data_IF_489528542853
#
_entry.id   IF_489528542853
#
_cell.length_a   1.000
_cell.length_b   1.000
_cell.length_c   1.000
_cell.angle_alpha   90.00
_cell.angle_beta   90.00
_cell.angle_gamma   90.00
#
_symmetry.space_group_name_H-M   'P 1'
#
loop_
_entity.id
_entity.type
_entity.pdbx_description
1 polymer ?
#
# COMPACT_ATOMS: atom_id res chain seq x y z
N UNK A 1 27.98 20.70 29.79
CA UNK A 1 28.52 19.43 29.52
C UNK A 1 27.35 18.67 28.86
N UNK A 2 26.67 19.35 27.61
CA UNK A 2 25.40 18.61 27.22
C UNK A 2 25.34 19.30 25.85
N UNK A 3 26.23 19.58 24.93
CA UNK A 3 26.05 19.33 23.27
C UNK A 3 26.02 18.56 22.84
N UNK A 4 26.83 17.48 23.24
CA UNK A 4 27.32 15.82 22.38
C UNK A 4 26.10 14.95 22.39
N UNK A 5 24.77 15.10 23.15
CA UNK A 5 23.34 13.74 23.04
C UNK A 5 22.78 14.83 22.37
N UNK A 6 22.70 16.12 21.32
CA UNK A 6 21.61 16.20 20.34
C UNK A 6 22.04 15.12 19.03
N UNK A 7 22.71 14.64 18.64
CA UNK A 7 22.81 14.31 16.95
C UNK A 7 22.66 12.69 17.47
N UNK A 8 22.61 11.93 18.78
CA UNK A 8 21.84 10.72 18.77
C UNK A 8 20.57 10.92 19.02
N UNK A 9 19.96 11.58 19.68
CA UNK A 9 18.49 11.94 19.83
C UNK A 9 17.80 11.90 18.47
N UNK A 10 18.29 12.77 17.57
CA UNK A 10 17.72 13.19 16.41
C UNK A 10 17.69 11.53 15.15
N UNK A 11 18.95 10.99 15.43
CA UNK A 11 18.31 9.53 14.63
C UNK A 11 17.69 8.58 15.13
N UNK A 12 17.64 8.44 16.67
CA UNK A 12 16.72 7.92 17.28
C UNK A 12 14.99 8.17 16.99
N UNK A 13 15.53 9.56 16.78
CA UNK A 13 13.44 9.53 16.64
C UNK A 13 13.42 9.55 14.88
N UNK A 14 14.17 9.55 14.20
CA UNK A 14 14.03 9.59 12.67
C UNK A 14 13.90 7.61 12.60
N UNK A 15 14.44 7.07 13.10
CA UNK A 15 14.14 5.66 13.47
C UNK A 15 13.14 4.86 13.73
N UNK A 16 12.57 6.05 14.89
CA UNK A 16 11.02 5.93 14.98
C UNK A 16 10.03 6.24 14.40
N UNK A 17 10.10 7.13 13.92
CA UNK A 17 9.48 7.52 12.66
C UNK A 17 8.72 6.76 11.60
N UNK A 18 10.32 6.20 10.90
CA UNK A 18 10.32 4.83 9.98
C UNK A 18 9.93 3.71 10.66
N UNK A 19 10.04 3.55 11.61
CA UNK A 19 9.34 2.09 12.34
C UNK A 19 7.91 2.24 12.63
N UNK A 20 7.60 3.51 12.99
CA UNK A 20 5.92 3.78 13.16
C UNK A 20 5.18 4.02 11.44
N UNK A 21 6.11 4.45 10.43
CA UNK A 21 5.33 4.62 9.53
C UNK A 21 4.97 3.04 8.78
N UNK A 22 6.36 2.32 8.91
CA UNK A 22 6.16 0.66 8.45
C UNK A 22 4.94 0.24 9.40
N UNK A 23 5.10 0.61 10.27
CA UNK A 23 3.99 -0.39 10.98
C UNK A 23 2.79 0.07 10.70
N UNK A 24 2.12 1.43 10.17
CA UNK A 24 1.31 1.99 9.56
C UNK A 24 0.45 0.75 8.18
N UNK A 25 1.44 0.90 7.80
CA UNK A 25 1.63 -0.12 6.11
C UNK A 25 1.04 -1.27 6.54
N UNK A 26 2.14 -1.96 7.01
CA UNK A 26 1.47 -3.48 7.49
C UNK A 26 0.27 -3.88 8.05
N UNK A 27 -0.36 -2.70 8.50
CA UNK A 27 -1.81 -3.32 8.93
C UNK A 27 -2.90 -2.55 8.27
N UNK A 28 -2.08 -1.36 7.36
CA UNK A 28 -3.73 -1.18 6.57
C UNK A 28 -3.45 -1.70 5.01
N UNK A 29 -2.31 -2.33 4.95
CA UNK A 29 -2.81 -3.31 3.78
C UNK A 29 -3.91 -4.48 4.11
N UNK A 30 -3.32 -5.48 5.03
CA UNK A 30 -4.80 -6.51 5.55
C UNK A 30 -5.94 -6.03 5.58
N UNK A 31 -6.03 -4.36 6.18
CA UNK A 31 -7.45 -4.11 6.35
C UNK A 31 -8.33 -3.63 4.80
N UNK A 32 -7.13 -3.23 3.98
CA UNK A 32 -7.94 -2.59 2.79
C UNK A 32 -8.19 -3.82 1.98
N UNK A 33 -7.63 -5.17 2.31
CA UNK A 33 -7.91 -6.47 1.81
C UNK A 33 -8.94 -7.29 2.13
N UNK A 34 -9.15 -6.79 3.66
CA UNK A 34 -10.26 -7.57 4.62
C UNK A 34 -11.99 -6.72 3.58
N UNK A 35 -11.88 -5.21 3.86
CA UNK A 35 -12.77 -4.02 3.21
C UNK A 35 -13.00 -4.17 2.28
N UNK A 36 -12.35 -4.95 1.30
CA UNK A 36 -12.55 -4.94 -0.34
C UNK A 36 -13.03 -5.98 -0.49
N UNK A 37 -12.65 -7.28 0.38
CA UNK A 37 -13.27 -9.02 0.41
C UNK A 37 -14.58 -9.00 0.88
N UNK A 38 -14.75 -8.35 1.95
CA UNK A 38 -16.05 -8.11 3.04
C UNK A 38 -16.80 -7.19 2.14
N UNK A 39 -16.62 -6.61 1.23
CA UNK A 39 -17.73 -5.55 0.62
C UNK A 39 -18.47 -4.11 1.40
N UNK A 40 -19.57 -3.98 0.87
CA UNK A 40 -20.68 -3.20 1.98
C UNK A 40 -21.21 -3.50 2.63
N UNK A 41 -20.60 -4.53 3.20
CA UNK A 41 -21.50 -5.10 4.84
C UNK A 41 -21.07 -4.68 6.11
N UNK A 42 -19.70 -4.14 5.65
CA UNK A 42 -18.84 -3.86 6.91
C UNK A 42 -19.33 -1.79 6.61
N UNK A 43 -20.37 -1.71 7.92
CA UNK A 43 -20.40 -0.10 7.56
C UNK A 43 -19.94 0.52 9.47
N UNK A 44 -19.17 1.37 9.07
CA UNK A 44 -18.90 1.88 10.32
C UNK A 44 -19.91 2.97 10.94
N UNK A 45 -20.97 2.78 12.20
CA UNK A 45 -21.79 3.14 12.38
C UNK A 45 -21.66 4.40 13.54
N UNK A 46 -20.50 5.13 12.94
CA UNK A 46 -20.06 6.26 14.28
C UNK A 46 -21.39 7.73 15.03
N UNK A 47 -21.81 7.35 14.25
CA UNK A 47 -23.66 8.44 14.31
C UNK A 47 -24.72 7.68 13.79
N UNK A 48 -25.73 7.33 14.47
CA UNK A 48 -27.20 6.81 14.33
C UNK A 48 -27.50 6.77 12.84
N UNK A 49 -26.85 8.21 11.93
CA UNK A 49 -26.95 8.52 10.53
C UNK A 49 -26.03 8.51 9.88
N UNK A 50 -24.97 8.62 10.28
CA UNK A 50 -23.49 8.60 9.55
C UNK A 50 -22.60 7.16 9.39
N UNK A 51 -22.80 6.31 8.16
CA UNK A 51 -22.66 5.24 8.22
C UNK A 51 -20.83 5.99 6.86
N UNK A 52 -19.96 6.01 7.50
CA UNK A 52 -18.53 6.10 6.79
C UNK A 52 -18.07 4.48 6.07
N UNK A 53 -17.62 4.64 4.89
CA UNK A 53 -17.72 3.27 4.31
C UNK A 53 -16.36 2.61 5.17
N UNK A 54 -15.75 1.23 5.91
CA UNK A 54 -15.09 1.09 6.70
C UNK A 54 -13.81 1.14 5.97
N UNK A 55 -14.01 1.23 4.35
CA UNK A 55 -12.72 1.33 3.50
C UNK A 55 -11.97 2.45 3.99
N UNK A 56 -12.44 3.71 4.37
CA UNK A 56 -11.64 4.68 4.71
C UNK A 56 -10.62 4.74 6.03
N UNK A 57 -10.88 3.62 6.88
CA UNK A 57 -10.22 3.55 7.80
C UNK A 57 -8.56 2.95 7.35
N UNK A 58 -8.55 2.40 6.81
CA UNK A 58 -7.00 1.35 6.37
C UNK A 58 -6.39 2.72 5.71
N UNK A 59 -7.22 3.62 4.79
CA UNK A 59 -6.78 4.85 4.15
C UNK A 59 -6.15 6.28 5.29
N UNK A 60 -7.36 6.33 6.56
CA UNK A 60 -6.05 6.93 7.30
C UNK A 60 -5.03 6.26 8.08
N UNK A 61 -4.58 5.02 8.37
CA UNK A 61 -3.91 4.68 8.56
C UNK A 61 -2.61 4.92 7.95
N UNK A 62 -3.21 4.15 6.37
CA UNK A 62 -1.57 4.69 5.82
C UNK A 62 -1.45 6.13 5.23
N UNK A 63 -1.81 7.14 5.34
CA UNK A 63 -1.92 8.53 5.31
C UNK A 63 -1.30 8.70 6.78
N UNK A 64 -1.58 8.15 8.25
CA UNK A 64 -0.86 8.59 9.33
C UNK A 64 0.65 7.78 8.93
N UNK A 65 0.65 6.46 8.56
CA UNK A 65 2.44 6.40 8.12
C UNK A 65 3.14 7.29 6.86
N UNK A 66 2.60 7.33 6.03
CA UNK A 66 3.02 8.30 5.02
C UNK A 66 3.42 9.50 5.45
N UNK A 67 2.98 10.37 6.27
CA UNK A 67 3.06 11.76 6.87
C UNK A 67 4.49 11.40 7.84
N UNK A 68 4.48 10.18 8.79
CA UNK A 68 5.79 9.87 9.48
C UNK A 68 6.84 9.54 8.45
N UNK A 69 7.23 9.14 7.86
CA UNK A 69 8.24 8.68 6.45
C UNK A 69 8.43 9.87 5.90
N UNK A 70 7.58 10.82 5.65
CA UNK A 70 7.50 11.92 4.86
C UNK A 70 8.25 13.08 5.97
N UNK A 71 8.52 12.58 7.16
CA UNK A 71 9.60 13.81 8.24
C UNK A 71 10.62 12.99 7.97
N UNK A 72 10.97 11.70 7.42
CA UNK A 72 12.14 11.48 7.41
C UNK A 72 13.03 11.54 5.57
N UNK A 73 12.20 12.44 5.65
CA UNK A 73 13.07 12.78 3.93
C UNK A 73 14.39 13.25 3.33
N UNK A 74 15.09 13.67 4.60
CA UNK A 74 16.55 13.99 4.65
C UNK A 74 17.85 12.64 4.64
N UNK A 75 16.93 11.89 4.23
CA UNK A 75 17.73 10.15 4.52
C UNK A 75 18.25 9.81 3.17
N UNK A 76 17.83 9.96 2.03
CA UNK A 76 18.27 10.20 0.51
C UNK A 76 17.11 10.41 -0.44
N UNK A 77 17.66 11.14 -1.82
CA UNK A 77 16.71 11.99 -2.65
C UNK A 77 16.21 11.15 -2.98
N UNK A 78 16.37 9.69 -3.18
CA UNK A 78 15.17 8.57 -3.68
C UNK A 78 14.19 8.27 -2.68
N UNK A 79 14.78 8.09 -1.17
CA UNK A 79 13.62 8.44 -0.22
C UNK A 79 12.42 9.65 0.21
N UNK A 80 13.30 10.70 -0.75
CA UNK A 80 12.15 11.68 -0.72
C UNK A 80 11.53 11.94 -1.56
N UNK A 81 11.61 11.12 -2.80
CA UNK A 81 10.74 11.02 -4.18
C UNK A 81 9.88 9.69 -4.03
N UNK A 82 10.43 8.64 -3.14
CA UNK A 82 9.76 7.40 -2.73
C UNK A 82 8.28 7.80 -1.88
N UNK A 83 8.62 8.81 -1.09
CA UNK A 83 7.48 9.18 0.07
C UNK A 83 6.87 9.95 -0.38
N UNK A 84 6.87 10.87 -1.52
CA UNK A 84 6.21 11.84 -2.01
C UNK A 84 5.40 11.42 -2.87
N UNK A 85 6.00 10.23 -3.89
CA UNK A 85 5.04 9.49 -4.51
C UNK A 85 4.17 8.44 -3.41
N UNK A 86 4.59 7.83 -2.66
CA UNK A 86 3.63 6.86 -1.76
C UNK A 86 2.70 7.47 -1.21
N UNK A 87 2.63 9.15 -0.75
CA UNK A 87 1.54 10.30 -0.18
C UNK A 87 0.25 10.15 -1.52
N UNK A 88 1.13 10.19 -2.75
CA UNK A 88 0.36 10.69 -3.78
C UNK A 88 -0.48 9.83 -3.90
N UNK A 89 -0.30 8.29 -3.64
CA UNK A 89 -0.77 6.86 -4.29
C UNK A 89 -2.21 6.93 -2.92
N UNK A 90 -1.46 6.96 -1.71
CA UNK A 90 -2.31 7.08 -0.40
C UNK A 90 -3.59 8.25 -0.23
N UNK A 91 -3.16 9.18 -1.01
CA UNK A 91 -4.29 10.53 -1.23
C UNK A 91 -5.34 9.80 -2.27
N UNK A 92 -4.90 9.22 -3.50
CA UNK A 92 -5.92 8.80 -4.68
C UNK A 92 -6.51 7.86 -4.01
N UNK A 93 -5.93 6.58 -3.35
CA UNK A 93 -6.85 5.75 -3.08
C UNK A 93 -7.84 5.96 -1.69
N UNK A 94 -7.69 6.87 -0.95
CA UNK A 94 -8.28 7.53 -0.02
C UNK A 94 -9.38 8.15 -0.66
N UNK A 95 -9.19 8.43 -2.14
CA UNK A 95 -10.09 9.68 -2.88
C UNK A 95 -11.10 8.36 -3.71
N UNK A 96 -10.25 7.36 -4.16
CA UNK A 96 -11.64 6.80 -4.62
C UNK A 96 -11.62 5.81 -3.82
N UNK A 97 -11.42 5.25 -2.64
CA UNK A 97 -12.16 4.72 -1.40
C UNK A 97 -13.36 4.99 -1.05
N UNK A 98 -14.18 6.33 -1.78
CA UNK A 98 -15.90 7.14 -1.16
C UNK A 98 -16.69 6.59 -2.38
N UNK A 99 -16.45 6.74 -3.54
CA UNK A 99 -17.01 6.05 -4.59
C UNK A 99 -16.75 4.83 -4.90
N UNK A 100 -16.13 4.02 -4.42
CA UNK A 100 -16.01 2.32 -4.13
C UNK A 100 -16.44 2.09 -3.48
N UNK A 101 -17.00 2.37 -2.30
CA UNK A 101 -17.89 2.61 -1.09
C UNK A 101 -18.88 2.32 -1.59
N UNK A 102 -19.82 3.84 -2.70
CA UNK A 102 -20.87 3.49 -3.43
C UNK A 102 -21.54 1.99 -4.33
N UNK A 103 -20.25 2.28 -5.29
CA UNK A 103 -20.22 1.06 -6.06
C UNK A 103 -20.70 -0.08 -5.27
N UNK A 104 -19.78 -0.96 -4.25
CA UNK A 104 -20.16 -1.81 -3.65
C UNK A 104 -21.46 -1.97 -3.13
N UNK A 105 -21.97 -0.63 -2.61
CA UNK A 105 -23.61 -0.88 -2.40
C UNK A 105 -24.65 -0.89 -3.22
N UNK A 106 -24.49 -0.66 -4.22
CA UNK A 106 -24.95 -0.37 -5.87
C UNK A 106 -25.65 -1.27 -7.04
N UNK A 107 -23.72 -1.67 -7.25
CA UNK A 107 -23.11 -2.69 -8.12
C UNK A 107 -23.82 -2.46 -9.59
N UNK A 108 -24.62 -0.89 -9.56
CA UNK A 108 -24.91 -0.87 -11.08
C UNK A 108 -25.09 0.25 -11.77
N UNK A 109 -23.66 0.95 -11.61
CA UNK A 109 -23.49 2.24 -12.36
C UNK A 109 -21.61 1.45 -12.81
N UNK A 110 -21.69 1.58 -14.17
CA UNK A 110 -20.14 1.49 -14.52
C UNK A 110 -19.22 2.67 -14.89
N UNK A 111 -20.00 3.58 -14.47
CA UNK A 111 -18.56 4.98 -13.80
C UNK A 111 -18.47 4.50 -12.94
N UNK A 112 -19.46 3.95 -11.14
CA UNK A 112 -18.81 3.71 -9.98
C UNK A 112 -18.17 2.77 -10.26
N UNK A 113 -17.97 0.96 -11.12
CA UNK A 113 -17.35 0.54 -11.31
C UNK A 113 -15.52 1.05 -12.06
N UNK A 114 -15.59 2.03 -12.47
CA UNK A 114 -14.41 2.57 -12.95
C UNK A 114 -13.90 3.44 -11.85
N UNK A 115 -14.91 3.86 -11.12
CA UNK A 115 -13.75 4.33 -9.70
C UNK A 115 -13.19 3.30 -9.34
N UNK A 116 -14.12 2.49 -8.87
CA UNK A 116 -13.37 0.78 -8.13
C UNK A 116 -12.25 0.23 -8.67
N UNK A 117 -12.07 0.38 -10.00
CA UNK A 117 -10.57 -0.31 -10.67
C UNK A 117 -9.28 0.59 -10.12
N UNK A 118 -9.96 2.16 -10.69
CA UNK A 118 -8.79 2.89 -9.91
C UNK A 118 -8.34 3.08 -8.71
N UNK A 119 -9.48 2.92 -7.55
CA UNK A 119 -9.06 2.04 -6.29
C UNK A 119 -8.10 1.10 -6.23
N UNK A 120 -8.58 0.31 -7.23
CA UNK A 120 -7.51 -0.94 -7.21
C UNK A 120 -6.30 -0.76 -8.02
N UNK A 121 -6.34 0.14 -8.80
CA UNK A 121 -4.74 0.54 -9.51
C UNK A 121 -4.06 1.29 -8.42
N UNK A 122 -4.85 2.33 -7.93
CA UNK A 122 -3.68 3.25 -6.31
C UNK A 122 -3.44 2.20 -5.43
N UNK A 123 -4.13 1.18 -4.86
CA UNK A 123 -3.52 0.28 -3.81
C UNK A 123 -2.29 -0.17 -4.36
N UNK A 124 -2.45 -1.04 -5.37
CA UNK A 124 -1.06 -1.99 -6.42
C UNK A 124 0.02 -0.42 -6.34
N UNK A 125 -0.07 0.97 -6.78
CA UNK A 125 0.86 1.30 -6.46
C UNK A 125 1.34 1.82 -5.63
N UNK A 126 0.38 1.94 -4.26
CA UNK A 126 0.86 1.80 -2.86
C UNK A 126 1.53 1.18 -2.50
N UNK A 127 0.84 -0.22 -2.90
CA UNK A 127 2.18 -1.46 -2.20
C UNK A 127 3.36 -1.36 -3.02
N UNK A 128 3.50 -0.81 -4.57
CA UNK A 128 4.97 -0.68 -5.06
C UNK A 128 5.34 0.09 -4.78
N UNK A 129 4.94 1.62 -4.29
CA UNK A 129 5.61 2.51 -3.41
C UNK A 129 6.56 1.87 -2.06
N UNK A 130 5.48 1.42 -1.45
CA UNK A 130 6.08 0.66 -0.45
C UNK A 130 6.80 -0.17 0.18
N UNK A 131 6.69 -1.28 -1.23
CA UNK A 131 8.01 -2.14 -1.84
C UNK A 131 9.54 -0.91 -1.65
N UNK A 132 9.08 -0.15 -2.86
CA UNK A 132 10.13 0.77 -3.08
C UNK A 132 11.03 1.23 -2.06
N UNK A 133 10.43 1.71 -0.75
CA UNK A 133 10.63 2.37 0.82
C UNK A 133 11.60 1.50 1.16
N UNK A 134 11.12 0.00 1.23
CA UNK A 134 11.53 -0.85 1.88
C UNK A 134 12.69 -1.11 1.73
N UNK A 135 13.16 -1.14 -0.14
CA UNK A 135 14.13 -1.49 -0.09
C UNK A 135 14.98 -0.44 -0.12
N UNK A 136 14.67 0.80 -0.53
CA UNK A 136 15.61 2.02 -0.63
C UNK A 136 15.94 1.83 1.35
N UNK A 137 15.30 1.54 2.06
CA UNK A 137 15.63 1.47 3.74
C UNK A 137 17.02 0.36 3.86
N UNK A 138 16.94 -1.05 3.12
CA UNK A 138 17.31 -2.08 3.00
C UNK A 138 18.98 -1.02 2.47
N UNK A 139 19.21 -0.84 1.85
CA UNK A 139 20.12 0.25 0.54
C UNK A 139 20.90 0.73 2.12
N UNK A 140 20.53 1.93 2.55
CA UNK A 140 20.82 2.81 3.49
C UNK A 140 21.61 1.87 4.88
N UNK A 141 20.87 0.90 5.12
CA UNK A 141 21.40 -0.16 6.39
C UNK A 141 22.10 -1.26 5.71
N UNK A 142 22.91 -1.05 4.57
CA UNK A 142 23.54 -2.29 3.96
C UNK A 142 22.95 -3.92 4.23
N UNK A 143 21.87 -3.88 4.21
CA UNK A 143 20.68 -4.88 4.39
C UNK A 143 20.50 -5.09 2.81
N UNK A 144 21.21 -6.14 2.31
CA UNK A 144 20.81 -6.87 0.89
C UNK A 144 19.50 -7.51 0.48
N UNK A 145 20.14 -8.28 1.43
CA UNK A 145 18.68 -9.24 1.33
C UNK A 145 17.27 -8.44 1.48
N UNK A 146 17.11 -7.32 2.95
CA UNK A 146 15.87 -7.01 2.88
C UNK A 146 15.55 -5.89 1.34
N UNK A 147 16.87 -5.52 0.82
CA UNK A 147 16.49 -4.84 -0.97
C UNK A 147 16.23 -5.83 -1.91
N UNK A 148 16.42 -7.14 -2.12
CA UNK A 148 16.24 -7.92 -3.05
C UNK A 148 14.97 -8.48 -2.60
N UNK A 149 14.03 -8.53 -1.47
CA UNK A 149 12.96 -9.39 -0.55
C UNK A 149 12.12 -7.98 -1.41
N UNK A 150 12.10 -7.03 -0.76
CA UNK A 150 11.50 -5.32 -1.18
C UNK A 150 11.51 -5.64 -3.18
N UNK A 151 12.49 -5.54 -3.71
CA UNK A 151 12.41 -5.83 -5.16
C UNK A 151 11.51 -6.62 -5.68
N UNK A 152 11.71 -8.00 -5.32
CA UNK A 152 10.92 -8.99 -5.48
C UNK A 152 8.94 -9.23 -4.98
N UNK A 153 9.00 -8.09 -4.10
CA UNK A 153 7.65 -7.66 -3.66
C UNK A 153 7.02 -6.65 -4.57
N UNK A 154 7.73 -5.56 -5.09
CA UNK A 154 7.35 -4.68 -6.33
C UNK A 154 7.35 -5.47 -7.30
N UNK A 155 8.21 -6.26 -8.15
CA UNK A 155 7.89 -7.07 -9.54
C UNK A 155 6.59 -8.01 -9.32
N UNK A 156 6.72 -8.29 -8.10
CA UNK A 156 6.01 -9.12 -7.65
C UNK A 156 4.00 -8.86 -8.06
N UNK A 157 3.78 -7.54 -7.26
CA UNK A 157 2.58 -6.68 -7.85
C UNK A 157 2.62 -6.65 -8.92
N UNK A 158 3.43 -6.07 -10.31
CA UNK A 158 3.49 -5.77 -11.16
C UNK A 158 3.00 -7.23 -12.28
N UNK A 159 3.68 -8.33 -11.99
CA UNK A 159 3.38 -9.13 -12.68
C UNK A 159 2.27 -10.57 -12.06
N UNK A 160 1.69 -10.31 -10.71
CA UNK A 160 1.13 -11.32 -10.25
C UNK A 160 -0.39 -10.64 -9.92
N UNK A 161 -0.34 -9.26 -9.46
CA UNK A 161 -1.37 -8.45 -9.61
C UNK A 161 -1.78 -7.48 -10.89
N UNK A 162 -1.02 -6.79 -11.47
CA UNK A 162 -1.39 -5.74 -12.45
C UNK A 162 -1.78 -6.68 -13.86
N UNK A 163 -1.16 -7.73 -14.03
CA UNK A 163 -1.17 -8.47 -15.39
C UNK A 163 -2.11 -9.17 -15.37
N UNK A 164 -2.64 -9.93 -14.65
CA UNK A 164 -3.93 -10.57 -14.94
C UNK A 164 -4.87 -9.75 -14.39
N UNK A 165 -5.11 -8.73 -13.99
CA UNK A 165 -6.03 -7.49 -14.18
C UNK A 165 -6.31 -7.12 -14.51
N UNK A 166 -5.17 -6.38 -15.59
CA UNK A 166 -5.20 -5.94 -16.98
C UNK A 166 -5.99 -7.14 -18.14
N UNK A 167 -5.08 -8.10 -18.20
CA UNK A 167 -6.00 -9.29 -19.44
C UNK A 167 -7.46 -9.64 -18.66
N UNK A 168 -8.35 -9.31 -17.31
CA UNK A 168 -9.56 -9.76 -17.38
C UNK A 168 -9.88 -8.58 -17.63
N UNK A 169 -9.73 -7.54 -17.79
CA UNK A 169 -10.10 -6.12 -17.67
C UNK A 169 -10.48 -6.24 -19.74
N UNK A 170 -9.70 -6.45 -20.28
CA UNK A 170 -9.63 -6.28 -22.04
C UNK A 170 -10.51 -7.50 -22.44
N UNK A 171 -10.47 -8.80 -21.58
CA UNK A 171 -11.20 -10.48 -22.18
C UNK A 171 -12.78 -9.07 -21.82
N UNK A 172 -13.37 -8.63 -20.47
CA UNK A 172 -14.52 -8.30 -19.91
C UNK A 172 -14.96 -7.24 -21.14
N UNK A 173 -14.29 -6.18 -21.55
CA UNK A 173 -14.58 -5.46 -22.30
C UNK A 173 -15.12 -6.30 -23.64
N UNK A 174 -14.36 -6.93 -24.33
CA UNK A 174 -14.47 -7.81 -25.45
C UNK A 174 -16.15 -8.35 -25.39
N UNK A 175 -16.13 -8.92 -24.43
CA UNK A 175 -16.96 -9.29 -23.84
C UNK A 175 -18.62 -8.74 -23.75
N UNK A 176 -18.27 -7.37 -23.24
CA UNK A 176 -19.47 -6.64 -22.98
C UNK A 176 -19.86 -5.43 -24.73
N UNK A 177 -18.38 -5.59 -25.50
CA UNK A 177 -18.95 -5.19 -26.69
C UNK A 177 -19.42 -6.18 -27.44
N UNK A 178 -19.12 -7.65 -27.32
CA UNK A 178 -20.06 -8.87 -28.07
C UNK A 178 -21.45 -9.52 -27.41
N UNK A 179 -21.34 -9.00 -26.32
CA UNK A 179 -22.56 -9.57 -25.42
C UNK A 179 -23.70 -8.80 -24.48
N UNK A 180 -23.27 -7.60 -25.59
CA UNK A 180 -23.93 -6.25 -24.58
C UNK A 180 -24.22 -6.27 -23.24
N UNK A 181 -23.23 -6.92 -22.10
CA UNK A 181 -23.48 -7.28 -21.13
C UNK A 181 -22.60 -6.30 -20.48
N UNK A 182 -23.17 -5.36 -19.12
CA UNK A 182 -22.41 -4.97 -18.38
C UNK A 182 -21.08 -4.89 -17.61
N UNK A 183 -20.19 -4.42 -18.22
CA UNK A 183 -18.92 -4.44 -17.81
C UNK A 183 -18.78 -5.00 -16.20
N UNK A 184 -19.17 -5.09 -15.53
CA UNK A 184 -18.90 -5.13 -13.64
C UNK A 184 -19.35 -6.81 -14.14
N UNK A 185 -20.48 -6.87 -14.53
CA UNK A 185 -21.42 -8.35 -14.54
C UNK A 185 -19.85 -9.42 -15.26
N UNK A 186 -19.81 -9.10 -16.56
CA UNK A 186 -18.33 -9.52 -17.16
C UNK A 186 -17.42 -10.03 -16.59
N UNK A 187 -16.48 -8.86 -15.44
CA UNK A 187 -15.45 -9.01 -14.96
C UNK A 187 -15.36 -9.56 -13.52
N UNK A 188 -16.78 -9.63 -13.06
CA UNK A 188 -16.76 -10.69 -12.07
C UNK A 188 -16.36 -11.98 -12.49
N UNK A 189 -17.42 -12.22 -13.18
CA UNK A 189 -17.42 -13.64 -14.23
C UNK A 189 -15.73 -14.27 -14.15
N UNK A 190 -15.34 -13.70 -15.19
CA UNK A 190 -14.05 -13.82 -15.21
C UNK A 190 -13.10 -13.80 -14.09
N UNK A 191 -13.20 -13.08 -13.09
CA UNK A 191 -12.47 -13.30 -11.84
C UNK A 191 -13.10 -14.56 -10.77
N UNK A 192 -14.00 -14.85 -11.10
CA UNK A 192 -14.87 -16.14 -10.81
C UNK A 192 -14.17 -17.30 -11.31
N UNK A 193 -14.06 -17.45 -12.68
CA UNK A 193 -13.71 -18.34 -13.34
C UNK A 193 -11.79 -18.45 -12.78
N UNK A 194 -11.12 -17.75 -12.11
CA UNK A 194 -9.56 -17.87 -12.32
C UNK A 194 -9.56 -19.06 -11.27
N UNK A 195 -8.65 -19.99 -11.66
CA UNK A 195 -8.53 -21.26 -10.44
C UNK A 195 -7.74 -20.59 -9.17
N UNK A 196 -8.20 -21.48 -8.18
CA UNK A 196 -8.33 -20.70 -6.72
C UNK A 196 -6.78 -20.55 -6.42
N UNK A 197 -6.02 -21.26 -7.32
CA UNK A 197 -4.52 -21.03 -6.61
C UNK A 197 -3.69 -19.80 -7.48
N UNK A 198 -4.39 -19.27 -8.50
CA UNK A 198 -3.71 -18.19 -9.07
C UNK A 198 -4.83 -17.08 -8.10
N UNK A 199 -5.72 -16.99 -7.49
CA UNK A 199 -5.93 -16.26 -6.95
C UNK A 199 -5.66 -15.90 -5.52
N UNK A 200 -5.12 -17.24 -5.07
CA UNK A 200 -3.91 -17.05 -3.72
C UNK A 200 -2.66 -16.94 -4.19
N UNK A 201 -2.39 -16.64 -5.42
CA UNK A 201 -0.79 -16.07 -5.63
C UNK A 201 -0.78 -14.47 -6.27
N UNK A 202 -2.32 -14.32 -6.24
CA UNK A 202 -2.71 -12.61 -6.07
C UNK A 202 -2.52 -12.25 -5.03
N UNK A 203 -1.86 -12.95 -3.86
CA UNK A 203 -1.84 -12.46 -2.90
C UNK A 203 -0.75 -12.14 -2.19
N UNK A 204 0.13 -13.19 -2.87
CA UNK A 204 1.46 -12.97 -2.37
C UNK A 204 2.64 -11.74 -2.08
N UNK A 205 2.45 -11.03 -3.40
CA UNK A 205 2.69 -9.88 -2.86
C UNK A 205 2.76 -8.68 -1.98
N UNK A 206 1.34 -8.94 -1.37
CA UNK A 206 0.69 -8.20 -0.21
C UNK A 206 1.63 -9.16 1.19
N UNK A 207 1.80 -10.14 0.80
CA UNK A 207 2.10 -11.18 2.09
C UNK A 207 4.05 -10.86 1.83
N UNK A 208 4.39 -10.61 0.89
CA UNK A 208 6.32 -9.99 0.80
C UNK A 208 6.10 -9.08 1.43
N UNK A 209 5.09 -8.02 0.34
CA UNK A 209 5.14 -6.17 1.02
C UNK A 209 5.29 -6.21 2.71
N UNK A 210 3.90 -6.89 3.54
CA UNK A 210 3.91 -6.98 4.68
C UNK A 210 4.89 -7.39 5.25
N UNK A 211 5.87 -8.78 5.19
CA UNK A 211 7.06 -8.76 5.92
C UNK A 211 8.05 -8.26 5.66
N UNK A 212 8.04 -6.87 4.33
CA UNK A 212 8.96 -6.45 4.30
C UNK A 212 8.72 -4.90 5.59
N UNK A 213 7.60 -4.32 5.52
CA UNK A 213 7.27 -3.74 6.66
C UNK A 213 7.77 -4.14 8.00
N UNK A 214 7.52 -5.15 8.16
CA UNK A 214 7.80 -5.46 9.49
C UNK A 214 9.33 -5.92 9.72
N UNK A 215 9.81 -6.06 8.67
CA UNK A 215 11.18 -6.60 8.86
C UNK A 215 12.26 -4.94 8.82
N UNK A 216 11.51 -4.09 8.19
CA UNK A 216 11.98 -2.36 8.39
C UNK A 216 11.64 -1.94 9.94
N UNK A 217 10.67 -2.35 10.27
CA UNK A 217 10.16 -1.62 11.30
C UNK A 217 11.12 -2.16 12.72
N UNK A 218 11.28 -3.68 13.03
CA UNK A 218 12.36 -4.78 13.24
C UNK A 218 13.89 -3.88 13.65
N UNK A 219 14.12 -3.43 12.50
CA UNK A 219 15.59 -3.09 11.85
C UNK A 219 15.91 -1.84 12.61
N UNK A 220 14.88 -0.47 12.21
CA UNK A 220 14.69 0.55 13.04
C UNK A 220 14.63 0.59 14.89
N UNK A 221 13.95 -0.44 15.23
CA UNK A 221 13.91 -0.43 16.09
C UNK A 221 15.61 -1.31 17.38
N UNK A 222 15.83 -1.55 16.47
CA UNK A 222 17.14 -2.57 16.61
C UNK A 222 18.16 -1.74 16.58
N UNK A 223 18.15 -1.07 15.62
CA UNK A 223 19.21 0.75 15.65
C UNK A 223 19.35 1.50 16.71
N UNK A 224 17.73 1.71 17.19
CA UNK A 224 17.78 2.67 18.06
C UNK A 224 18.19 2.02 19.60
N UNK A 225 18.13 0.38 19.74
CA UNK A 225 19.02 -0.18 21.05
C UNK A 225 20.62 -0.12 20.85
N UNK A 226 20.68 -0.10 19.61
CA UNK A 226 22.06 -0.61 19.43
C UNK A 226 22.97 0.90 18.99
N UNK A 227 22.09 2.05 19.30
CA UNK A 227 22.55 3.50 19.17
C UNK A 227 23.26 3.83 17.94
N UNK A 228 22.87 2.97 16.83
CA UNK A 228 23.26 3.11 15.43
C UNK A 228 23.44 4.48 14.58
N UNK A 229 24.23 5.37 14.45
CA UNK A 229 23.76 6.73 13.45
C UNK A 229 23.55 5.85 12.62
N UNK A 230 22.37 7.21 11.42
CA UNK A 230 22.33 7.05 10.06
C UNK A 230 23.50 7.61 8.99
N UNK A 231 23.48 7.38 7.48
CA UNK A 231 24.39 8.46 6.93
C UNK A 231 23.42 9.12 6.49
N UNK A 232 23.24 10.75 7.25
CA UNK A 232 22.32 11.89 6.63
C UNK A 232 23.32 12.42 5.82
N UNK A 233 22.79 12.37 4.73
CA UNK A 233 23.81 13.43 3.69
C UNK A 233 25.10 13.60 3.15
N UNK A 234 25.27 12.46 2.91
CA UNK A 234 26.86 12.08 2.18
C UNK A 234 26.03 12.14 1.10
N UNK A 235 26.77 13.28 -0.07
CA UNK A 235 27.00 13.45 -1.20
C UNK A 235 27.80 12.54 -1.88
N UNK A 236 26.78 11.54 -2.60
CA UNK A 236 27.38 10.00 -3.60
C UNK A 236 26.99 11.21 -5.17
#
# INVERSE_FOLDING_TARGET
MHANDRPQEADARLLLNIARGFLCFFWSVPLYLLTLLRGSQLKLVIFERLAVPLLVVPGILALSGSLLLRRTRRLSVEWAHGTDNLLRAVLAAMYFSLPAGWWLALQRSDYLFLNFLLLILCLLWMLQAVGFLGGELGRILGRRTLAVEAEVGEWGVIILQLLPYLAMFTIAIYHAFQSHLPLPIGMQKEVLRLPVWLRAAALLPCAVIMSVCWRCRSLCIEGIIRNRRLPVGGSG
#
